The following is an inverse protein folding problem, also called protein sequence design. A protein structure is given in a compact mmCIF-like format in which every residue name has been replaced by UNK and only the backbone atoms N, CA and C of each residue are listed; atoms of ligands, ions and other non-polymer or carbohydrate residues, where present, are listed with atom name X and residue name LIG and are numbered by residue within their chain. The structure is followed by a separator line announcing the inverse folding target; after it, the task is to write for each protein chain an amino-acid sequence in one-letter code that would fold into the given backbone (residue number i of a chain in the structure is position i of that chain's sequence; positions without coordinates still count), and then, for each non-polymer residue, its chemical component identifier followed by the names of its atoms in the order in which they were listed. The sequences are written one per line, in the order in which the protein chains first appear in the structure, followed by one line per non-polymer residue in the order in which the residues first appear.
data_IF_736731395092
#
_entry.id   IF_736731395092
#
_cell.length_a   1.000
_cell.length_b   1.000
_cell.length_c   1.000
_cell.angle_alpha   90.00
_cell.angle_beta   90.00
_cell.angle_gamma   90.00
#
_symmetry.space_group_name_H-M   'P 1'
#
loop_
_entity.id
_entity.type
_entity.pdbx_description
1 polymer ?
#
# COMPACT_ATOMS: atom_id res chain seq x y z
N UNK A 1 16.56 -3.16 4.78
CA UNK A 1 15.63 -4.04 4.99
C UNK A 1 15.21 -3.85 3.68
N UNK A 2 15.70 -5.48 3.14
CA UNK A 2 15.08 -5.93 1.72
C UNK A 2 13.99 -6.19 1.56
N UNK A 3 13.02 -5.54 1.15
CA UNK A 3 11.35 -5.64 0.72
C UNK A 3 11.15 -6.32 -0.26
N UNK A 4 12.07 -7.12 -1.05
CA UNK A 4 11.60 -7.83 -2.30
C UNK A 4 12.79 -8.58 -2.52
N UNK A 5 13.20 -9.79 -1.78
CA UNK A 5 13.94 -10.91 -2.12
C UNK A 5 13.24 -12.18 -2.54
N UNK A 6 12.02 -11.77 -2.60
CA UNK A 6 11.01 -13.15 -3.62
C UNK A 6 10.78 -13.09 -4.84
N UNK A 7 11.32 -11.65 -5.78
CA UNK A 7 11.27 -11.50 -6.85
C UNK A 7 11.60 -12.69 -7.93
N UNK A 8 12.14 -13.81 -7.40
CA UNK A 8 12.66 -14.69 -8.47
C UNK A 8 11.77 -15.97 -8.87
N UNK A 9 11.16 -15.91 -7.98
CA UNK A 9 10.42 -16.99 -7.93
C UNK A 9 8.81 -16.93 -9.16
N UNK A 10 8.47 -16.34 -8.81
CA UNK A 10 7.11 -15.49 -9.63
C UNK A 10 6.91 -15.38 -10.84
N UNK A 11 8.01 -15.23 -11.92
CA UNK A 11 7.85 -15.12 -13.38
C UNK A 11 7.61 -16.34 -14.13
N UNK A 12 8.21 -17.99 -13.41
CA UNK A 12 8.04 -19.12 -13.81
C UNK A 12 6.77 -19.65 -13.84
N UNK A 13 6.31 -19.62 -12.59
CA UNK A 13 4.84 -19.64 -11.81
C UNK A 13 3.86 -18.97 -13.01
N UNK A 14 3.84 -17.87 -13.62
CA UNK A 14 3.13 -16.81 -14.39
C UNK A 14 3.06 -17.65 -15.77
N UNK A 15 4.13 -17.64 -16.24
CA UNK A 15 4.10 -18.25 -17.38
C UNK A 15 3.69 -20.02 -17.37
N UNK A 16 3.96 -20.36 -16.20
CA UNK A 16 3.03 -22.11 -16.13
C UNK A 16 1.77 -21.95 -15.81
N UNK A 17 1.08 -20.65 -15.78
CA UNK A 17 -0.17 -20.59 -15.13
C UNK A 17 -0.63 -19.99 -16.44
N UNK A 18 -0.06 -19.48 -17.21
CA UNK A 18 -0.52 -18.97 -19.01
C UNK A 18 -0.61 -20.03 -19.55
N UNK A 19 0.66 -20.97 -19.69
CA UNK A 19 0.34 -21.98 -20.53
C UNK A 19 -0.85 -22.89 -20.12
N UNK A 20 -0.89 -23.43 -18.70
CA UNK A 20 -1.09 -24.91 -18.49
C UNK A 20 -2.82 -24.29 -17.68
N UNK A 21 -3.05 -23.34 -17.68
CA UNK A 21 -4.69 -23.07 -17.10
C UNK A 21 -5.50 -23.23 -17.30
N UNK A 22 -6.68 -22.93 -16.74
CA UNK A 22 -7.94 -23.57 -17.19
C UNK A 22 -8.45 -23.45 -18.48
N UNK A 23 -7.92 -22.43 -18.99
CA UNK A 23 -8.40 -22.74 -20.90
C UNK A 23 -7.37 -23.77 -21.90
N UNK A 24 -6.39 -24.15 -21.08
CA UNK A 24 -5.68 -25.24 -22.08
C UNK A 24 -6.26 -26.40 -22.22
N UNK A 25 -5.75 -26.77 -23.31
CA UNK A 25 -6.67 -28.16 -23.62
C UNK A 25 -6.40 -29.36 -23.04
N UNK A 26 -5.29 -29.25 -22.45
CA UNK A 26 -4.92 -30.46 -21.68
C UNK A 26 -6.32 -30.42 -20.34
N UNK A 27 -5.98 -29.41 -19.79
CA UNK A 27 -7.00 -29.23 -18.66
C UNK A 27 -8.59 -29.77 -19.35
N UNK A 28 -9.16 -29.11 -20.12
CA UNK A 28 -10.23 -29.31 -20.87
C UNK A 28 -10.51 -30.65 -20.75
N UNK A 29 -8.91 -31.62 -21.54
CA UNK A 29 -9.03 -33.09 -21.60
C UNK A 29 -9.64 -33.71 -20.62
N UNK A 30 -9.01 -33.59 -19.17
CA UNK A 30 -9.30 -33.78 -18.13
C UNK A 30 -10.23 -33.46 -17.64
N UNK A 31 -11.57 -33.08 -18.12
CA UNK A 31 -13.04 -32.81 -17.43
C UNK A 31 -13.05 -32.62 -16.28
N UNK A 32 -12.18 -31.59 -15.65
CA UNK A 32 -12.40 -31.53 -14.13
C UNK A 32 -13.46 -29.84 -13.94
N UNK A 33 -13.90 -30.25 -12.88
CA UNK A 33 -14.24 -28.73 -12.12
C UNK A 33 -13.48 -27.37 -12.51
N UNK A 34 -14.19 -26.60 -12.78
CA UNK A 34 -13.12 -24.66 -12.55
C UNK A 34 -13.24 -24.46 -11.30
N UNK A 35 -12.04 -24.47 -11.28
CA UNK A 35 -11.63 -23.61 -9.89
C UNK A 35 -10.88 -22.13 -10.50
N UNK A 36 -11.44 -21.52 -11.16
CA UNK A 36 -11.20 -20.17 -12.02
C UNK A 36 -11.95 -18.88 -10.57
N UNK A 37 -12.70 -19.91 -10.04
CA UNK A 37 -13.48 -18.42 -8.80
C UNK A 37 -12.54 -19.37 -7.83
N UNK A 38 -12.56 -19.99 -7.21
CA UNK A 38 -11.33 -20.47 -5.65
C UNK A 38 -10.34 -19.76 -6.05
N UNK A 39 -9.90 -19.58 -7.40
CA UNK A 39 -8.29 -19.29 -7.76
C UNK A 39 -8.54 -17.90 -7.80
N UNK A 40 -9.43 -16.70 -8.29
CA UNK A 40 -9.75 -15.48 -8.13
C UNK A 40 -9.79 -15.13 -6.54
N UNK A 41 -10.83 -15.50 -6.37
CA UNK A 41 -11.62 -15.47 -4.32
C UNK A 41 -9.83 -15.57 -3.81
N UNK A 42 -9.01 -16.53 -3.92
CA UNK A 42 -7.68 -16.54 -3.04
C UNK A 42 -6.77 -15.39 -3.77
N UNK A 43 -7.33 -14.62 -4.63
CA UNK A 43 -6.10 -13.74 -4.99
C UNK A 43 -6.31 -12.43 -4.63
N UNK A 44 -7.66 -12.25 -4.84
CA UNK A 44 -8.73 -10.97 -3.93
C UNK A 44 -8.02 -11.07 -2.56
N UNK A 45 -7.46 -12.27 -1.85
CA UNK A 45 -7.48 -12.21 -0.24
C UNK A 45 -6.88 -11.35 0.41
N UNK A 46 -5.42 -10.77 -0.23
CA UNK A 46 -4.80 -9.99 0.15
C UNK A 46 -5.04 -8.69 0.01
N UNK A 47 -5.56 -8.83 -1.32
CA UNK A 47 -5.94 -7.19 -1.37
C UNK A 47 -6.51 -6.53 -0.52
N UNK A 48 -7.93 -7.28 -0.34
CA UNK A 48 -9.23 -7.18 0.70
C UNK A 48 -8.58 -6.90 2.17
N UNK A 49 -7.83 -7.61 2.47
CA UNK A 49 -7.34 -7.57 3.72
C UNK A 49 -6.04 -6.46 3.90
N UNK A 50 -5.60 -5.74 2.94
CA UNK A 50 -4.56 -4.91 2.97
C UNK A 50 -5.65 -3.87 2.82
N UNK A 51 -6.66 -3.22 2.18
CA UNK A 51 -7.74 -2.34 2.08
C UNK A 51 -8.47 -2.15 3.64
N UNK A 52 -8.94 -3.47 4.10
CA UNK A 52 -9.64 -3.78 5.46
C UNK A 52 -8.37 -2.54 6.64
N UNK A 53 -6.93 -3.24 6.23
CA UNK A 53 -5.75 -2.74 7.38
C UNK A 53 -6.30 -0.87 6.91
N UNK A 54 -5.80 -0.41 5.55
CA UNK A 54 -5.44 0.89 5.21
C UNK A 54 -6.92 1.68 6.37
N UNK A 55 -8.18 1.37 6.22
CA UNK A 55 -9.42 1.57 6.47
C UNK A 55 -9.41 1.58 8.50
N UNK A 56 -8.79 0.89 8.74
CA UNK A 56 -8.57 0.85 10.40
C UNK A 56 -7.45 1.55 10.69
N UNK A 57 -6.15 1.65 9.72
CA UNK A 57 -5.59 2.69 10.29
C UNK A 57 -6.26 4.14 10.01
N UNK A 58 -6.67 4.48 9.02
CA UNK A 58 -7.68 6.07 8.76
C UNK A 58 -7.83 6.29 9.56
N UNK A 59 -9.62 5.09 10.17
CA UNK A 59 -10.10 5.11 11.09
C UNK A 59 -9.55 5.75 13.21
N UNK A 60 -8.38 5.07 12.85
CA UNK A 60 -7.76 4.84 14.18
C UNK A 60 -6.67 5.92 14.27
N UNK A 61 -6.79 6.63 13.37
CA UNK A 61 -5.89 8.30 13.12
C UNK A 61 -6.03 8.88 14.30
N UNK A 62 -5.04 9.37 15.01
CA UNK A 62 -5.02 10.01 15.91
C UNK A 62 -5.42 11.46 15.87
N UNK A 63 -6.42 12.22 16.32
CA UNK A 63 -7.11 13.57 15.34
C UNK A 63 -6.34 14.78 15.65
N UNK A 64 -5.29 14.49 17.24
CA UNK A 64 -4.18 15.55 17.29
C UNK A 64 -3.10 14.51 17.67
N UNK A 65 -1.96 14.04 17.38
CA UNK A 65 -0.48 13.35 17.96
C UNK A 65 -1.03 13.82 19.07
N UNK A 66 -1.95 13.87 19.75
CA UNK A 66 -1.83 14.60 21.50
C UNK A 66 -1.25 13.24 22.77
N UNK A 67 -0.41 13.65 23.08
CA UNK A 67 0.24 13.56 24.88
C UNK A 67 0.01 11.90 25.47
N UNK A 68 -1.03 11.59 24.93
CA UNK A 68 -1.51 10.63 26.04
C UNK A 68 -1.53 9.34 26.21
N UNK A 69 -0.67 8.90 24.98
CA UNK A 69 0.16 7.65 24.75
C UNK A 69 1.26 7.77 26.14
N UNK A 70 1.72 8.83 26.23
CA UNK A 70 2.95 9.70 27.06
C UNK A 70 2.78 9.25 28.50
N UNK A 71 1.66 9.33 28.77
CA UNK A 71 1.42 10.08 30.66
C UNK A 71 0.93 8.94 31.40
N UNK A 72 1.33 7.62 31.03
CA UNK A 72 1.12 6.48 32.36
C UNK A 72 2.50 7.05 33.02
N UNK A 73 3.49 7.76 32.64
CA UNK A 73 4.65 8.10 33.75
C UNK A 73 5.00 9.29 34.03
N UNK A 74 4.67 10.11 35.07
CA UNK A 74 4.96 11.31 35.71
C UNK A 74 6.58 11.72 35.66
N UNK A 75 6.93 12.38 34.47
CA UNK A 75 8.61 13.09 34.25
C UNK A 75 8.08 14.59 34.15
N UNK A 76 8.50 15.31 34.23
CA UNK A 76 8.96 16.81 34.59
C UNK A 76 9.46 17.58 33.08
N UNK A 77 8.84 18.31 32.79
CA UNK A 77 9.15 19.35 31.82
C UNK A 77 9.97 19.84 30.44
N UNK A 78 11.14 18.74 30.52
CA UNK A 78 12.21 18.77 29.56
C UNK A 78 11.45 17.22 28.49
N UNK A 79 11.22 17.21 27.28
CA UNK A 79 11.18 15.95 26.26
C UNK A 79 9.94 15.75 26.00
N UNK A 80 8.55 17.00 26.36
CA UNK A 80 7.61 16.13 25.57
C UNK A 80 7.54 16.52 24.18
N UNK A 81 8.28 17.37 24.02
CA UNK A 81 8.78 17.82 21.99
C UNK A 81 9.57 16.97 21.39
N UNK A 82 10.48 16.32 21.97
CA UNK A 82 11.19 15.17 21.81
C UNK A 82 10.42 13.86 21.72
N UNK A 83 9.30 13.43 22.63
CA UNK A 83 8.36 12.45 22.51
C UNK A 83 7.61 12.41 21.22
N UNK A 84 7.16 13.57 21.17
CA UNK A 84 6.18 14.09 20.46
C UNK A 84 6.23 13.61 18.94
N UNK A 85 7.82 14.31 18.40
CA UNK A 85 8.41 14.23 17.17
C UNK A 85 9.02 12.77 17.05
N UNK A 86 9.30 11.97 17.91
CA UNK A 86 9.43 10.37 17.55
C UNK A 86 8.30 9.66 17.56
N UNK A 87 7.11 9.32 18.13
CA UNK A 87 5.72 9.56 17.94
C UNK A 87 4.71 9.53 16.54
N UNK A 88 5.25 10.84 16.02
CA UNK A 88 4.75 11.30 14.54
C UNK A 88 5.74 10.52 13.66
N UNK A 89 6.63 10.22 13.92
CA UNK A 89 7.87 9.78 12.79
C UNK A 89 7.66 8.56 13.04
N UNK A 90 7.49 7.34 13.71
CA UNK A 90 7.04 6.33 14.24
C UNK A 90 5.82 6.33 13.09
N UNK A 91 4.52 6.88 13.25
CA UNK A 91 3.84 6.79 12.72
C UNK A 91 3.73 7.00 11.25
N UNK A 92 4.51 8.06 10.73
CA UNK A 92 4.74 7.89 9.36
C UNK A 92 5.42 6.75 8.20
N UNK A 93 6.46 5.94 9.69
CA UNK A 93 7.10 4.99 9.05
C UNK A 93 5.73 3.57 8.60
N UNK A 94 5.17 3.94 9.83
CA UNK A 94 4.23 2.62 9.84
C UNK A 94 3.13 2.97 8.32
N UNK A 95 2.84 4.24 8.08
CA UNK A 95 2.34 4.72 7.04
C UNK A 95 3.01 4.41 5.90
N UNK A 96 4.05 4.85 6.01
CA UNK A 96 5.29 4.65 4.64
C UNK A 96 5.27 2.88 4.26
N UNK A 97 5.30 2.17 5.13
CA UNK A 97 5.59 0.45 5.50
C UNK A 97 4.17 -0.01 4.31
N UNK A 98 2.72 0.72 5.37
CA UNK A 98 1.36 0.25 4.58
C UNK A 98 1.23 0.66 3.26
N UNK A 99 1.78 1.81 2.67
CA UNK A 99 1.43 2.46 1.40
C UNK A 99 2.25 1.29 0.80
N UNK A 100 3.57 1.04 0.67
CA UNK A 100 4.41 0.40 0.25
C UNK A 100 4.06 -1.38 0.15
N UNK A 101 3.57 -1.78 0.75
CA UNK A 101 2.61 -3.14 0.70
C UNK A 101 1.73 -3.13 0.21
N UNK A 102 0.57 -2.27 0.19
CA UNK A 102 -0.40 -1.62 -0.38
C UNK A 102 -0.57 -1.63 -2.02
N UNK A 103 0.90 -1.22 -2.29
CA UNK A 103 1.09 -0.81 -3.79
C UNK A 103 1.69 -2.99 -4.41
N UNK A 104 2.43 -3.14 -3.30
CA UNK A 104 3.05 -4.22 -3.95
C UNK A 104 1.90 -5.72 -4.19
N UNK A 105 0.90 -5.70 -2.88
CA UNK A 105 -0.22 -6.52 -2.97
C UNK A 105 -1.46 -6.10 -4.53
N UNK A 106 -1.10 -5.11 -4.72
CA UNK A 106 -1.92 -4.65 -6.03
C UNK A 106 -1.55 -4.78 -7.00
N UNK A 107 0.01 -4.77 -7.41
CA UNK A 107 0.70 -4.60 -8.46
C UNK A 107 0.56 -6.16 -8.79
N UNK A 108 0.80 -7.55 -7.59
CA UNK A 108 0.74 -8.60 -7.51
C UNK A 108 -0.87 -9.21 -8.14
N UNK A 109 -1.83 -8.01 -7.44
CA UNK A 109 -3.07 -9.13 -7.73
C UNK A 109 -3.81 -9.03 -9.34
N UNK A 110 -3.30 -7.50 -9.62
CA UNK A 110 -3.29 -7.02 -11.21
C UNK A 110 -2.95 -8.30 -12.81
N UNK A 111 -1.32 -8.34 -11.53
CA UNK A 111 -1.01 -9.60 -12.57
C UNK A 111 -1.15 -10.47 -12.25
N UNK A 112 -1.77 -11.47 -11.07
CA UNK A 112 -2.52 -12.77 -11.16
C UNK A 112 -3.79 -12.85 -11.85
N UNK A 113 -4.22 -11.65 -11.75
CA UNK A 113 -5.84 -11.69 -12.59
C UNK A 113 -5.61 -11.75 -14.00
N UNK A 114 -5.30 -10.43 -14.43
CA UNK A 114 -4.76 -10.70 -15.92
C UNK A 114 -4.00 -11.79 -16.77
N UNK A 115 -3.75 -12.34 -15.85
CA UNK A 115 -3.10 -13.71 -16.23
C UNK A 115 -3.94 -14.70 -16.44
N UNK A 116 -5.03 -14.37 -15.59
CA UNK A 116 -6.04 -15.56 -15.62
C UNK A 116 -7.28 -15.70 -16.85
N UNK A 117 -7.61 -13.78 -16.68
CA UNK A 117 -8.42 -13.03 -17.29
C UNK A 117 -8.56 -12.38 -18.76
N UNK A 118 -6.98 -12.88 -19.49
CA UNK A 118 -6.96 -12.37 -20.93
C UNK A 118 -7.23 -13.00 -21.78
N UNK A 119 -8.21 -14.13 -21.85
CA UNK A 119 -9.23 -14.31 -22.99
C UNK A 119 -10.51 -14.63 -22.47
N UNK A 120 -11.01 -14.07 -21.28
CA UNK A 120 -12.39 -14.45 -20.27
C UNK A 120 -13.09 -13.46 -20.84
N UNK A 121 -14.39 -13.24 -21.99
CA UNK A 121 -14.99 -12.17 -21.66
C UNK A 121 -16.73 -12.12 -20.55
N UNK A 122 -16.07 -12.21 -19.39
CA UNK A 122 -16.82 -11.89 -18.51
C UNK A 122 -17.38 -10.72 -17.74
N UNK A 123 -17.93 -9.81 -18.54
CA UNK A 123 -17.84 -8.31 -18.34
C UNK A 123 -18.23 -7.66 -16.69
N UNK A 124 -19.31 -8.75 -16.50
CA UNK A 124 -19.59 -8.24 -15.10
C UNK A 124 -18.53 -8.81 -13.60
N UNK A 125 -17.86 -9.99 -13.56
CA UNK A 125 -16.41 -9.89 -12.68
C UNK A 125 -15.66 -9.10 -13.15
N UNK A 126 -15.23 -8.48 -15.04
CA UNK A 126 -14.36 -7.44 -14.80
C UNK A 126 -14.88 -6.28 -14.04
N UNK A 127 -16.19 -5.77 -14.00
CA UNK A 127 -16.86 -4.90 -13.71
C UNK A 127 -16.24 -4.59 -12.28
N UNK A 128 -16.92 -5.85 -11.82
CA UNK A 128 -17.18 -5.95 -9.80
C UNK A 128 -15.18 -5.66 -9.62
N UNK A 129 -14.32 -6.55 -10.17
CA UNK A 129 -13.08 -6.32 -9.82
C UNK A 129 -12.40 -4.85 -10.22
N UNK A 130 -12.91 -4.05 -11.13
CA UNK A 130 -12.40 -2.63 -11.12
C UNK A 130 -13.01 -1.81 -10.29
N UNK A 131 -14.03 -2.06 -10.10
CA UNK A 131 -14.34 -1.47 -8.87
C UNK A 131 -14.39 -1.49 -7.78
N UNK A 132 -13.23 -2.61 -7.29
CA UNK A 132 -12.65 -3.06 -6.19
C UNK A 132 -11.56 -2.12 -5.93
N UNK A 133 -10.48 -2.58 -7.67
CA UNK A 133 -9.21 -1.61 -7.53
C UNK A 133 -9.47 -0.08 -7.55
N UNK A 134 -10.20 0.71 -7.82
CA UNK A 134 -10.94 2.09 -7.70
C UNK A 134 -11.15 2.16 -6.43
N UNK A 135 -11.84 1.66 -5.72
CA UNK A 135 -12.41 1.69 -4.43
C UNK A 135 -10.59 1.99 -3.41
N UNK A 136 -9.76 0.84 -3.51
CA UNK A 136 -8.24 0.41 -2.78
C UNK A 136 -7.55 1.81 -3.35
N UNK A 137 -7.59 1.92 -4.54
CA UNK A 137 -6.59 2.88 -5.03
C UNK A 137 -6.67 4.79 -4.51
N UNK A 138 -8.15 4.23 -4.15
CA UNK A 138 -9.38 6.10 -2.96
C UNK A 138 -8.67 5.62 -2.10
N UNK A 139 -8.99 4.58 -1.02
CA UNK A 139 -8.12 4.25 0.36
C UNK A 139 -6.58 4.59 0.30
N UNK A 140 -5.95 4.26 -0.19
CA UNK A 140 -4.26 4.00 -0.34
C UNK A 140 -3.61 5.45 -0.79
N UNK A 141 -4.64 6.25 -1.63
CA UNK A 141 -4.27 7.94 -1.88
C UNK A 141 -4.65 8.82 -0.55
N UNK A 142 -5.75 8.73 0.01
CA UNK A 142 -6.12 9.08 1.24
C UNK A 142 -5.21 8.93 2.56
N UNK A 143 -4.64 7.77 2.46
CA UNK A 143 -3.38 7.22 3.45
C UNK A 143 -2.23 7.96 3.05
N UNK A 144 -2.35 8.10 1.81
CA UNK A 144 -0.56 8.92 1.31
C UNK A 144 -0.80 10.77 1.64
N UNK A 145 -2.29 11.12 1.70
CA UNK A 145 -2.44 12.66 1.87
C UNK A 145 -2.57 12.80 3.51
N UNK A 146 -2.66 11.80 4.32
CA UNK A 146 -2.36 11.89 6.16
C UNK A 146 -0.99 11.79 6.07
N UNK A 147 -0.46 10.81 5.11
CA UNK A 147 1.22 10.92 5.39
C UNK A 147 2.06 12.23 5.19
N UNK A 148 1.57 12.69 4.13
CA UNK A 148 1.76 14.19 3.79
C UNK A 148 1.71 15.31 4.46
N UNK A 149 0.88 15.21 5.38
CA UNK A 149 0.20 16.11 6.57
C UNK A 149 1.16 15.39 7.55
N UNK A 150 1.27 14.76 7.99
CA UNK A 150 2.17 14.68 9.34
C UNK A 150 3.54 14.68 8.90
N UNK A 151 3.90 14.49 7.49
CA UNK A 151 5.29 14.98 7.29
C UNK A 151 5.58 16.94 7.10
N UNK A 152 4.63 17.55 7.16
CA UNK A 152 4.65 18.71 6.97
C UNK A 152 4.36 19.15 8.41
N UNK A 153 3.98 18.72 9.45
CA UNK A 153 3.78 18.54 10.62
C UNK A 153 4.52 18.76 11.37
N UNK A 154 5.51 17.18 11.05
CA UNK A 154 6.92 16.48 11.79
C UNK A 154 7.95 18.07 11.14
N UNK A 155 7.91 18.07 10.06
CA UNK A 155 8.98 19.02 9.83
C UNK A 155 9.23 20.50 10.49
N UNK A 156 7.52 20.82 11.13
CA UNK A 156 7.59 22.03 11.53
C UNK A 156 8.08 22.10 12.74
N UNK A 157 8.08 21.11 13.37
CA UNK A 157 7.82 20.73 14.75
C UNK A 157 9.79 20.09 15.28
N UNK A 158 10.42 19.06 14.68
CA UNK A 158 11.63 19.05 14.60
C UNK A 158 12.22 20.04 13.92
N UNK A 159 13.64 19.73 15.43
CA UNK A 159 14.94 20.43 15.71
C UNK A 159 15.69 20.73 14.03
N UNK A 160 15.95 21.25 13.52
CA UNK A 160 16.89 21.75 12.12
C UNK A 160 18.15 20.20 12.39
N UNK A 161 17.99 19.69 13.17
CA UNK A 161 19.28 18.84 13.64
C UNK A 161 19.12 17.45 13.18
N UNK A 162 17.58 17.72 13.18
CA UNK A 162 17.16 15.94 13.26
C UNK A 162 16.52 16.28 11.76
N UNK A 163 16.29 17.50 11.15
CA UNK A 163 15.66 17.78 9.39
C UNK A 163 17.19 17.60 8.66
N UNK A 164 18.16 17.28 8.09
CA UNK A 164 19.21 16.88 7.16
C UNK A 164 18.23 16.86 6.29
N UNK A 165 19.30 17.53 5.23
CA UNK A 165 18.92 17.14 3.65
C UNK A 165 18.79 16.18 2.89
N UNK A 166 19.68 15.22 3.52
CA UNK A 166 19.72 13.51 3.36
C UNK A 166 17.82 13.27 3.31
N UNK A 167 17.75 13.40 4.64
CA UNK A 167 16.28 12.64 5.29
C UNK A 167 15.26 13.33 3.75
N UNK A 168 15.32 14.86 3.80
CA UNK A 168 14.28 14.80 2.74
C UNK A 168 14.24 14.66 1.12
N UNK A 169 15.56 14.37 0.96
CA UNK A 169 15.97 13.56 -0.40
C UNK A 169 15.63 12.40 -0.44
N UNK A 170 15.74 11.36 0.77
CA UNK A 170 15.10 10.41 1.03
C UNK A 170 13.61 9.78 0.55
N UNK A 171 12.58 10.85 1.24
CA UNK A 171 11.57 11.06 1.40
C UNK A 171 10.58 11.30 -0.11
N UNK A 172 11.49 12.49 -0.48
CA UNK A 172 11.22 12.62 -2.43
C UNK A 172 11.54 11.59 -2.86
N UNK A 173 12.83 10.78 -2.71
CA UNK A 173 12.74 9.40 -3.79
C UNK A 173 11.88 8.56 -3.79
N UNK A 174 11.66 8.43 -2.45
CA UNK A 174 10.28 7.34 -1.75
C UNK A 174 8.87 7.64 -2.79
N UNK A 175 8.43 9.14 -2.47
CA UNK A 175 7.49 9.58 -3.45
C UNK A 175 7.46 9.22 -4.25
N UNK A 176 8.10 9.82 -5.38
CA UNK A 176 8.27 9.46 -7.00
C UNK A 176 8.42 7.79 -6.86
N UNK A 177 8.65 7.68 -6.23
CA UNK A 177 8.90 5.89 -6.82
C UNK A 177 7.55 5.20 -6.56
N UNK A 178 6.63 5.65 -5.23
CA UNK A 178 5.34 5.56 -5.80
C UNK A 178 3.93 6.10 -6.27
N UNK A 179 4.30 7.57 -6.56
CA UNK A 179 3.09 8.30 -7.27
C UNK A 179 2.92 7.65 -8.64
N UNK A 180 3.98 7.25 -9.43
CA UNK A 180 2.88 6.25 -10.64
C UNK A 180 2.28 5.65 -10.75
N UNK A 181 2.17 4.61 -9.22
CA UNK A 181 1.48 3.50 -8.99
C UNK A 181 0.38 3.56 -8.32
N UNK A 182 0.20 5.06 -7.87
CA UNK A 182 -1.21 5.61 -7.16
C UNK A 182 -2.23 6.45 -8.26
N UNK A 183 -2.75 5.83 -8.80
CA UNK A 183 -3.92 7.47 -9.39
C UNK A 183 -3.74 8.68 -9.01
N UNK A 184 -3.48 9.70 -9.64
CA UNK A 184 -3.97 11.06 -9.13
C UNK A 184 -2.84 11.64 -8.31
N UNK A 185 -2.08 11.17 -7.75
CA UNK A 185 -1.07 11.25 -6.61
C UNK A 185 -0.22 12.65 -7.36
N UNK A 186 0.16 12.37 -8.11
CA UNK A 186 1.26 13.30 -8.86
C UNK A 186 1.28 14.78 -8.75
N UNK A 187 -0.31 15.20 -8.95
CA UNK A 187 0.12 17.07 -8.71
C UNK A 187 -0.09 17.09 -7.38
N UNK A 188 -0.99 16.02 -6.52
CA UNK A 188 -0.86 16.06 -4.77
C UNK A 188 0.42 16.38 -4.38
N UNK A 189 1.65 15.28 -4.72
CA UNK A 189 2.71 15.61 -4.28
C UNK A 189 3.75 16.38 -4.63
N UNK A 190 3.50 17.08 -5.52
CA UNK A 190 4.26 18.41 -6.18
C UNK A 190 3.59 19.83 -5.48
N UNK A 191 2.44 19.44 -4.74
CA UNK A 191 1.83 20.67 -4.29
C UNK A 191 2.17 20.55 -2.76
N UNK A 192 1.87 19.38 -2.22
CA UNK A 192 2.60 19.21 -0.30
C UNK A 192 3.53 19.60 0.15
N UNK A 193 4.95 18.63 -1.10
CA UNK A 193 6.02 18.31 -0.53
C UNK A 193 7.01 19.92 -0.76
N UNK A 194 6.76 21.07 -1.48
CA UNK A 194 7.02 22.12 -1.61
C UNK A 194 6.79 23.45 -0.66
#
# INVERSE_FOLDING_TARGET
MTFLDEDYVEDEDYEDLRRYGYWSKEYKALNLPSYLGAYLFLCSVPLELTHEYIIMRLEQKPDQPSVLSIRQGKRKHCDISLLMNITLFQLMREFQEGISLSIFFKQRYVRLVDTVLGDIDDQHFLDGHKISLINFDKSVKTLLEVYLEYLQHWIQMAPRTIVDKNFLEDEWTWLRSCSPLIPETEGLIAHKFW
#
